data_IF_296162152607
#
_entry.id   IF_296162152607
#
_cell.length_a   1.000
_cell.length_b   1.000
_cell.length_c   1.000
_cell.angle_alpha   90.00
_cell.angle_beta   90.00
_cell.angle_gamma   90.00
#
_symmetry.space_group_name_H-M   'P 1'
#
loop_
_entity.id
_entity.type
_entity.pdbx_description
1 polymer ?
#
# COMPACT_ATOMS: atom_id res chain seq x y z
N UNK A 1 1.58 -19.64 2.94
CA UNK A 1 1.47 -19.25 1.08
C UNK A 1 3.45 -19.00 1.23
N UNK A 2 3.69 -19.46 -0.40
CA UNK A 2 5.08 -19.84 -0.68
C UNK A 2 5.87 -18.43 -1.42
N UNK A 3 6.86 -18.10 -1.02
CA UNK A 3 8.26 -17.12 -1.43
C UNK A 3 7.86 -17.06 -2.80
N UNK A 4 7.34 -17.53 -3.74
CA UNK A 4 6.73 -17.17 -4.79
C UNK A 4 5.77 -16.42 -5.29
N UNK A 5 4.83 -16.99 -4.27
CA UNK A 5 3.67 -15.79 -4.15
C UNK A 5 3.78 -14.65 -3.47
N UNK A 6 4.93 -14.15 -2.32
CA UNK A 6 5.15 -13.06 -2.13
C UNK A 6 5.80 -12.47 -2.75
N UNK A 7 6.51 -12.82 -3.90
CA UNK A 7 7.50 -12.38 -4.84
C UNK A 7 6.65 -11.52 -5.82
N UNK A 8 5.71 -12.42 -6.37
CA UNK A 8 4.58 -12.33 -7.51
C UNK A 8 4.18 -10.66 -6.76
N UNK A 9 3.75 -11.05 -5.38
CA UNK A 9 2.61 -9.47 -4.70
C UNK A 9 3.44 -8.53 -4.17
N UNK A 10 4.52 -9.19 -4.22
CA UNK A 10 5.80 -7.73 -4.14
C UNK A 10 6.00 -7.14 -5.04
N UNK A 11 6.42 -7.36 -6.49
CA UNK A 11 6.85 -6.97 -7.74
C UNK A 11 5.56 -6.20 -8.57
N UNK A 12 4.48 -6.82 -8.38
CA UNK A 12 3.03 -6.22 -8.52
C UNK A 12 2.83 -4.72 -7.63
N UNK A 13 3.17 -4.76 -6.70
CA UNK A 13 3.36 -3.67 -5.46
C UNK A 13 4.02 -2.44 -5.80
N UNK A 14 5.00 -2.99 -5.63
CA UNK A 14 6.61 -2.09 -5.74
C UNK A 14 7.62 -2.85 -6.45
N UNK A 15 8.90 -3.02 -5.78
CA UNK A 15 10.11 -3.50 -6.19
C UNK A 15 10.36 -4.75 -4.88
N UNK A 16 9.82 -5.84 -5.60
CA UNK A 16 10.37 -6.92 -3.96
C UNK A 16 11.91 -6.73 -3.75
N UNK A 17 12.05 -6.58 -2.23
CA UNK A 17 13.44 -6.46 -1.78
C UNK A 17 13.61 -8.02 -0.85
N UNK A 18 12.34 -8.57 0.28
CA UNK A 18 12.82 -9.21 0.39
C UNK A 18 11.47 -9.68 1.27
N UNK A 19 11.13 -10.90 2.08
CA UNK A 19 9.67 -10.88 2.86
C UNK A 19 10.45 -11.73 3.86
N UNK A 20 9.19 -11.95 5.16
CA UNK A 20 9.71 -12.74 6.53
C UNK A 20 9.44 -13.99 6.54
N UNK A 21 10.73 -14.74 6.71
CA UNK A 21 10.67 -16.11 6.37
C UNK A 21 10.93 -16.82 7.70
N UNK A 22 10.05 -17.63 8.48
CA UNK A 22 10.46 -18.39 9.48
C UNK A 22 11.50 -19.50 9.17
N UNK A 23 12.12 -19.95 9.38
CA UNK A 23 13.63 -20.76 8.74
C UNK A 23 13.30 -22.27 8.43
N UNK A 24 11.94 -22.79 7.19
CA UNK A 24 11.58 -23.45 6.99
C UNK A 24 10.78 -23.33 5.90
N UNK A 25 11.11 -21.42 5.05
CA UNK A 25 10.54 -21.46 4.12
C UNK A 25 8.85 -21.24 3.97
N UNK A 26 7.96 -21.39 5.13
CA UNK A 26 7.17 -20.96 5.91
C UNK A 26 6.97 -19.60 6.64
N UNK A 27 5.59 -19.09 5.79
CA UNK A 27 5.14 -17.80 6.11
C UNK A 27 4.51 -18.47 7.43
N UNK A 28 4.72 -17.62 8.73
CA UNK A 28 3.74 -18.48 9.73
C UNK A 28 2.89 -16.69 10.12
N UNK A 29 1.33 -17.00 9.82
CA UNK A 29 0.67 -16.43 10.21
C UNK A 29 -0.36 -16.03 9.71
N UNK A 30 -1.92 -14.95 9.72
CA UNK A 30 -2.74 -14.91 8.60
C UNK A 30 -2.40 -14.00 7.82
N UNK A 31 -1.28 -13.07 7.57
CA UNK A 31 -0.86 -12.68 6.77
C UNK A 31 0.61 -12.34 5.97
N UNK A 32 0.92 -12.12 4.76
CA UNK A 32 2.05 -12.15 4.14
C UNK A 32 2.90 -10.65 4.63
N UNK A 33 3.84 -11.05 4.79
CA UNK A 33 4.56 -9.66 4.60
C UNK A 33 5.76 -10.12 4.12
N UNK A 34 5.65 -8.78 3.57
CA UNK A 34 6.72 -8.39 2.47
C UNK A 34 7.27 -6.92 2.50
N UNK A 35 9.00 -7.04 2.50
CA UNK A 35 9.85 -5.99 2.30
C UNK A 35 9.64 -5.32 0.57
N UNK A 36 9.36 -4.34 0.12
CA UNK A 36 9.00 -3.53 -1.09
C UNK A 36 9.29 -2.21 -1.03
N UNK A 37 10.31 -2.12 -2.43
CA UNK A 37 10.95 -0.52 -2.68
C UNK A 37 9.71 0.07 -3.50
N UNK A 38 9.22 1.42 -2.81
CA UNK A 38 7.97 2.18 -3.56
C UNK A 38 8.55 3.23 -3.49
N UNK A 39 7.69 3.98 -4.80
CA UNK A 39 8.19 5.43 -4.53
C UNK A 39 7.54 6.55 -3.88
N UNK A 40 7.84 6.89 -3.12
CA UNK A 40 7.10 7.94 -2.11
C UNK A 40 6.43 8.80 -2.52
N UNK A 41 6.88 9.26 -3.70
CA UNK A 41 6.11 10.85 -4.39
C UNK A 41 5.27 10.14 -4.87
N UNK A 42 4.49 9.14 -5.23
CA UNK A 42 3.17 8.57 -5.56
C UNK A 42 2.34 7.98 -4.11
N UNK A 43 1.01 8.11 -4.14
CA UNK A 43 0.18 7.73 -3.29
C UNK A 43 -0.05 5.97 -3.22
N UNK A 44 0.01 6.05 -2.05
CA UNK A 44 0.12 4.59 -1.13
C UNK A 44 -0.90 3.79 -1.64
N UNK A 45 -1.22 2.26 -2.37
CA UNK A 45 -1.96 1.45 -2.68
C UNK A 45 -2.39 0.85 -1.46
N UNK A 46 -4.51 1.21 -2.02
CA UNK A 46 -4.74 0.39 -0.29
C UNK A 46 -4.96 -1.57 -0.93
N UNK A 47 -4.41 -1.45 -2.23
CA UNK A 47 -4.76 -2.92 -2.62
C UNK A 47 -4.63 -2.99 -4.03
N UNK A 48 -4.85 -4.58 -4.29
CA UNK A 48 -4.73 -4.73 -5.91
C UNK A 48 -5.54 -6.29 -6.08
N UNK A 49 -6.13 -6.02 -7.49
CA UNK A 49 -6.84 -7.00 -7.91
C UNK A 49 -5.83 -8.53 -8.66
N UNK A 50 -5.27 -9.07 -8.11
CA UNK A 50 -4.33 -10.26 -8.12
C UNK A 50 -4.67 -11.67 -8.42
N UNK A 51 -4.78 -12.48 -9.51
CA UNK A 51 -4.77 -13.52 -9.83
C UNK A 51 -3.65 -14.83 -8.99
N UNK A 52 -4.52 -15.23 -8.17
CA UNK A 52 -4.10 -16.45 -7.47
C UNK A 52 -4.96 -18.17 -7.52
N UNK A 53 -4.02 -18.72 -7.80
CA UNK A 53 -4.78 -19.96 -8.53
C UNK A 53 -5.73 -20.33 -9.32
N UNK A 54 -5.78 -18.86 -10.51
CA UNK A 54 -6.23 -18.79 -11.61
C UNK A 54 -7.87 -18.31 -11.03
N UNK A 55 -8.03 -17.85 -9.95
CA UNK A 55 -9.03 -16.50 -9.69
C UNK A 55 -8.39 -15.82 -9.12
N UNK A 56 -9.01 -14.67 -9.83
CA UNK A 56 -8.98 -12.90 -9.41
C UNK A 56 -9.44 -12.85 -8.22
N UNK A 57 -8.57 -12.19 -7.12
CA UNK A 57 -9.00 -11.84 -5.83
C UNK A 57 -8.43 -10.30 -5.32
N UNK A 58 -9.22 -9.33 -4.63
CA UNK A 58 -8.83 -8.22 -4.51
C UNK A 58 -7.95 -8.63 -2.59
N UNK A 59 -6.84 -7.86 -2.80
CA UNK A 59 -5.62 -8.28 -1.81
C UNK A 59 -5.88 -6.76 -1.43
N UNK A 60 -5.91 -6.74 0.16
CA UNK A 60 -5.78 -5.37 0.75
C UNK A 60 -4.55 -5.44 1.11
N UNK A 61 -3.32 -4.37 1.39
CA UNK A 61 -2.60 -3.82 1.75
C UNK A 61 -2.64 -3.29 2.97
N UNK A 62 -1.67 -3.71 3.63
CA UNK A 62 -1.47 -3.13 5.56
C UNK A 62 -0.13 -2.35 5.12
N UNK A 63 0.25 -1.52 6.05
CA UNK A 63 1.62 -0.35 5.71
C UNK A 63 1.80 -0.86 7.48
N UNK A 64 3.40 -1.42 7.55
CA UNK A 64 3.66 -1.35 9.23
C UNK A 64 4.71 -0.10 9.26
N UNK A 65 4.66 0.81 10.07
CA UNK A 65 5.86 1.85 10.27
C UNK A 65 6.04 2.97 9.69
N UNK A 66 4.20 3.25 9.14
CA UNK A 66 4.39 3.76 8.28
C UNK A 66 4.77 5.57 8.92
N UNK A 67 5.41 6.57 8.19
CA UNK A 67 5.92 7.60 8.65
C UNK A 67 4.99 8.39 8.76
N UNK A 68 4.84 10.22 8.69
CA UNK A 68 3.73 10.97 8.35
C UNK A 68 2.92 10.28 7.39
N UNK A 69 1.60 10.79 6.99
CA UNK A 69 1.10 9.80 5.81
C UNK A 69 -0.21 11.13 5.77
N UNK A 70 -0.35 11.42 4.28
CA UNK A 70 -1.48 12.33 4.32
C UNK A 70 -2.84 11.18 4.16
N UNK A 71 -3.85 11.63 4.52
CA UNK A 71 -5.34 10.57 4.07
C UNK A 71 -6.29 10.88 3.28
N UNK A 72 -5.69 12.47 2.72
CA UNK A 72 -6.21 13.20 1.56
C UNK A 72 -5.62 12.62 0.22
N UNK A 73 -4.54 13.00 -0.10
CA UNK A 73 -3.89 12.69 -1.27
C UNK A 73 -3.05 11.41 -1.12
N UNK A 74 -2.82 10.71 0.03
CA UNK A 74 -2.03 9.27 0.11
C UNK A 74 -0.53 9.41 0.23
N UNK A 75 -0.01 10.46 0.01
CA UNK A 75 1.71 10.79 -0.25
C UNK A 75 2.06 10.91 1.31
N UNK A 76 3.30 10.28 1.34
CA UNK A 76 4.55 10.21 2.69
C UNK A 76 4.63 12.07 3.06
N UNK A 77 5.25 12.21 4.08
CA UNK A 77 5.88 13.20 4.62
C UNK A 77 5.23 14.41 5.04
N UNK A 78 3.88 14.49 4.53
CA UNK A 78 2.76 15.68 5.31
C UNK A 78 1.65 15.13 5.81
N UNK A 79 0.89 15.84 6.81
CA UNK A 79 -0.21 16.11 7.29
C UNK A 79 -1.39 16.38 6.35
N UNK A 80 -2.16 16.02 6.56
CA UNK A 80 -3.70 16.70 5.87
C UNK A 80 -3.89 17.98 5.71
N UNK A 81 -3.40 18.36 6.94
CA UNK A 81 -3.75 19.77 7.28
C UNK A 81 -2.84 21.07 6.65
N UNK A 82 -1.71 20.32 5.84
CA UNK A 82 0.21 20.76 5.07
C UNK A 82 -0.47 20.40 3.41
N UNK A 83 -1.38 19.46 3.12
CA UNK A 83 -1.50 18.83 2.17
C UNK A 83 -1.75 19.75 0.89
N UNK A 84 -1.17 20.47 -0.47
CA UNK A 84 -1.11 21.63 -0.98
C UNK A 84 -2.42 20.90 -1.96
N UNK A 85 -2.57 20.11 -2.08
CA UNK A 85 -4.19 19.79 -3.24
C UNK A 85 -5.45 19.84 -2.85
N UNK A 86 -4.97 20.28 -1.58
CA UNK A 86 -6.63 20.05 -0.33
C UNK A 86 -6.86 22.08 -1.06
N UNK A 87 -5.73 22.56 -1.12
CA UNK A 87 -6.02 24.07 -0.91
C UNK A 87 -6.19 24.06 -2.51
N UNK A 88 -5.58 23.76 -3.69
CA UNK A 88 -5.91 23.33 -4.85
C UNK A 88 -7.52 23.21 -5.13
N UNK A 89 -7.88 21.82 -4.80
CA UNK A 89 -9.64 21.66 -5.11
C UNK A 89 -10.77 22.44 -4.60
N UNK A 90 -10.13 23.52 -3.19
CA UNK A 90 -10.92 24.37 -2.59
C UNK A 90 -11.59 25.67 -3.53
N UNK A 91 -10.90 25.83 -4.62
CA UNK A 91 -11.15 26.94 -5.19
C UNK A 91 -12.22 26.44 -6.41
N UNK A 92 -12.51 24.95 -6.72
CA UNK A 92 -13.62 24.65 -7.53
C UNK A 92 -14.59 23.57 -6.86
N UNK A 93 -15.17 23.82 -5.46
CA UNK A 93 -15.79 23.64 -5.09
C UNK A 93 -16.43 22.02 -5.30
N UNK A 94 -15.39 21.64 -5.24
CA UNK A 94 -15.53 19.64 -4.46
C UNK A 94 -15.60 19.21 -3.62
N UNK A 95 -16.68 18.89 -2.87
CA UNK A 95 -16.68 18.02 -1.50
C UNK A 95 -15.55 17.00 -1.64
N UNK A 96 -14.73 16.94 -0.19
CA UNK A 96 -13.35 16.21 -0.43
C UNK A 96 -14.05 15.16 0.39
N UNK A 97 -14.25 13.87 -0.25
CA UNK A 97 -13.80 12.62 0.85
C UNK A 97 -12.45 12.11 0.69
N UNK A 98 -12.54 12.38 2.07
CA UNK A 98 -10.75 11.56 2.56
C UNK A 98 -10.38 10.25 1.75
N UNK A 99 -10.00 9.91 0.82
CA UNK A 99 -9.98 9.19 -0.08
C UNK A 99 -9.34 7.78 1.15
N UNK A 100 -8.59 8.31 1.66
CA UNK A 100 -7.50 6.74 2.77
C UNK A 100 -7.71 7.00 4.02
N UNK A 101 -9.16 7.83 4.44
CA UNK A 101 -9.62 8.24 6.19
C UNK A 101 -11.27 8.27 6.09
N UNK A 102 -11.52 7.19 6.94
CA UNK A 102 -13.13 6.70 7.47
C UNK A 102 -13.31 5.71 6.06
#
# INVERSE_FOLDING_TARGET
MNEDVGKLIGNKFGEYIDMEHSGKGMCWGQYLRIRVRLNVSKPLKRGSMLKLGGKMMWVSFKYERLPIFCYYCGILGHADKNCIRKFEEHDVGGATDLQYGV
#
